data_IF_060575634628
#
_entry.id   IF_060575634628
#
_cell.length_a   1.000
_cell.length_b   1.000
_cell.length_c   1.000
_cell.angle_alpha   90.00
_cell.angle_beta   90.00
_cell.angle_gamma   90.00
#
_symmetry.space_group_name_H-M   'P 1'
#
loop_
_entity.id
_entity.type
_entity.pdbx_description
1 polymer ?
#
# COMPACT_ATOMS: atom_id res chain seq x y z
N UNK A 1 -12.60 14.88 -15.37
CA UNK A 1 -12.13 14.03 -16.19
C UNK A 1 -10.76 13.79 -15.54
N UNK A 2 -10.47 13.71 -14.13
CA UNK A 2 -9.60 12.96 -13.32
C UNK A 2 -9.92 11.19 -13.50
N UNK A 3 -11.32 10.89 -13.44
CA UNK A 3 -11.71 9.59 -13.72
C UNK A 3 -11.17 8.72 -15.35
N UNK A 4 -11.62 9.54 -16.36
CA UNK A 4 -11.15 9.10 -17.09
C UNK A 4 -9.77 8.82 -17.43
N UNK A 5 -9.00 9.32 -17.29
CA UNK A 5 -7.46 9.64 -17.11
C UNK A 5 -7.19 8.06 -16.73
N UNK A 6 -7.77 7.73 -15.05
CA UNK A 6 -7.13 6.11 -14.64
C UNK A 6 -8.19 5.53 -15.58
N UNK A 7 -9.24 5.20 -15.80
CA UNK A 7 -9.92 4.35 -16.91
C UNK A 7 -8.89 3.79 -17.93
N UNK A 8 -8.38 4.97 -18.51
CA UNK A 8 -7.17 4.39 -19.51
C UNK A 8 -5.75 3.72 -18.93
N UNK A 9 -5.72 4.01 -17.72
CA UNK A 9 -4.54 3.85 -17.51
C UNK A 9 -4.88 2.08 -16.82
N UNK A 10 -5.73 2.03 -15.97
CA UNK A 10 -6.77 0.58 -15.90
C UNK A 10 -6.22 -0.62 -17.19
N UNK A 11 -7.01 0.43 -18.42
CA UNK A 11 -7.13 -0.36 -19.67
C UNK A 11 -5.61 -0.23 -20.20
N UNK A 12 -4.58 0.14 -20.20
CA UNK A 12 -3.54 -0.06 -20.63
C UNK A 12 -3.22 -1.10 -19.32
N UNK A 13 -3.05 -1.03 -18.02
CA UNK A 13 -2.19 -1.81 -17.18
C UNK A 13 -2.76 -3.04 -17.69
N UNK A 14 -4.13 -3.49 -17.82
CA UNK A 14 -4.62 -4.92 -18.22
C UNK A 14 -3.98 -5.39 -19.03
N UNK A 15 -4.07 -4.95 -20.67
CA UNK A 15 -3.12 -5.44 -22.01
C UNK A 15 -2.25 -5.70 -21.63
N UNK A 16 -1.32 -4.80 -21.05
CA UNK A 16 -0.40 -5.19 -20.30
C UNK A 16 0.47 -6.40 -19.44
N UNK A 17 -0.92 -6.84 -18.74
CA UNK A 17 -1.32 -7.57 -17.54
C UNK A 17 -1.04 -9.24 -18.84
N UNK A 18 -2.05 -8.92 -19.75
CA UNK A 18 -2.19 -9.91 -20.96
C UNK A 18 -1.26 -10.53 -21.66
N UNK A 19 -0.42 -9.22 -22.26
CA UNK A 19 1.03 -9.39 -22.73
C UNK A 19 2.35 -10.42 -21.76
N UNK A 20 2.14 -9.98 -20.67
CA UNK A 20 3.00 -10.71 -19.59
C UNK A 20 2.77 -11.95 -19.27
N UNK A 21 1.30 -12.57 -19.23
CA UNK A 21 0.52 -13.37 -18.91
C UNK A 21 1.19 -14.79 -19.96
N UNK A 22 0.98 -13.85 -21.26
CA UNK A 22 1.75 -14.97 -22.57
C UNK A 22 3.08 -15.46 -22.37
N UNK A 23 3.77 -14.27 -21.47
CA UNK A 23 5.39 -14.96 -21.89
C UNK A 23 5.85 -15.47 -20.45
N UNK A 24 4.82 -15.64 -19.31
CA UNK A 24 5.42 -15.02 -17.84
C UNK A 24 4.77 -16.09 -16.87
N UNK A 25 4.77 -17.00 -15.81
CA UNK A 25 4.21 -17.45 -14.82
C UNK A 25 2.87 -16.71 -14.24
N UNK A 26 2.26 -17.02 -14.32
CA UNK A 26 0.82 -16.21 -13.63
C UNK A 26 1.52 -15.67 -12.32
N UNK A 27 2.11 -16.25 -11.42
CA UNK A 27 2.48 -15.86 -10.21
C UNK A 27 4.39 -15.77 -10.49
N UNK A 28 4.81 -14.74 -10.97
CA UNK A 28 6.13 -14.41 -11.39
C UNK A 28 6.27 -12.86 -10.90
N UNK A 29 7.57 -12.41 -11.03
CA UNK A 29 7.96 -10.76 -10.89
C UNK A 29 7.28 -9.67 -11.77
N UNK A 30 7.32 -10.45 -12.95
CA UNK A 30 7.14 -9.60 -14.34
C UNK A 30 5.42 -9.45 -14.06
N UNK A 31 4.79 -10.39 -13.84
CA UNK A 31 3.36 -9.92 -13.51
C UNK A 31 2.79 -9.84 -12.17
N UNK A 32 3.90 -9.29 -11.15
CA UNK A 32 3.77 -8.90 -9.65
C UNK A 32 3.66 -7.34 -9.94
N UNK A 33 4.52 -6.66 -10.62
CA UNK A 33 5.14 -5.52 -11.14
C UNK A 33 3.73 -4.84 -11.59
N UNK A 34 3.06 -5.24 -12.57
CA UNK A 34 2.07 -4.84 -13.57
C UNK A 34 0.64 -5.19 -12.30
N UNK A 35 0.13 -6.21 -11.83
CA UNK A 35 -0.66 -5.83 -10.19
C UNK A 35 -0.36 -5.36 -10.01
N UNK A 36 0.34 -5.03 -9.34
CA UNK A 36 0.99 -3.86 -7.89
C UNK A 36 0.30 -2.31 -8.62
N UNK A 37 0.65 -2.16 -9.73
CA UNK A 37 0.34 -0.78 -10.40
C UNK A 37 -1.04 -0.60 -10.86
N UNK A 38 -1.81 -1.53 -11.35
CA UNK A 38 -2.95 -2.04 -11.58
C UNK A 38 -3.89 -1.50 -9.99
N UNK A 39 -3.65 -2.24 -9.27
CA UNK A 39 -4.03 -2.16 -7.93
C UNK A 39 -3.71 -0.63 -7.49
N UNK A 40 -2.85 0.02 -7.86
CA UNK A 40 -2.28 1.11 -7.32
C UNK A 40 -3.19 2.06 -7.83
N UNK A 41 -3.71 1.88 -9.13
CA UNK A 41 -4.69 2.43 -9.92
C UNK A 41 -5.66 2.52 -9.83
N UNK A 42 -6.51 1.46 -9.39
CA UNK A 42 -8.03 0.63 -8.86
C UNK A 42 -8.00 1.80 -7.38
N UNK A 43 -7.29 1.48 -6.10
CA UNK A 43 -6.92 2.48 -5.43
C UNK A 43 -7.78 3.79 -5.52
N UNK A 44 -6.65 4.57 -6.63
CA UNK A 44 -6.56 6.11 -6.97
C UNK A 44 -8.37 6.04 -7.20
N UNK A 45 -8.83 5.03 -8.21
CA UNK A 45 -10.12 5.49 -9.05
C UNK A 45 -11.64 5.00 -8.00
N UNK A 46 -11.51 4.59 -6.54
CA UNK A 46 -12.18 4.10 -5.47
C UNK A 46 -12.91 2.57 -5.49
N UNK A 47 -11.76 1.45 -6.54
CA UNK A 47 -12.43 0.05 -7.11
C UNK A 47 -11.68 -0.63 -5.77
N UNK A 48 -12.15 -0.50 -4.45
CA UNK A 48 -11.32 -1.62 -3.81
C UNK A 48 -11.54 -2.54 -3.81
N UNK A 49 -12.36 -3.30 -4.24
CA UNK A 49 -12.05 -4.91 -4.28
C UNK A 49 -10.93 -5.31 -5.75
N UNK A 50 -11.01 -4.59 -7.00
CA UNK A 50 -10.10 -4.72 -7.66
C UNK A 50 -8.72 -4.47 -7.62
N UNK A 51 -8.81 -3.45 -6.42
CA UNK A 51 -7.34 -3.19 -5.56
C UNK A 51 -6.68 -4.73 -4.87
N UNK A 52 -7.81 -4.70 -4.34
CA UNK A 52 -7.45 -6.16 -3.25
C UNK A 52 -6.94 -7.05 -3.90
N UNK A 53 -7.74 -7.63 -5.27
CA UNK A 53 -7.65 -8.79 -5.94
C UNK A 53 -6.28 -8.40 -6.57
N UNK A 54 -5.58 -7.57 -7.04
CA UNK A 54 -4.32 -7.32 -7.92
C UNK A 54 -3.11 -7.00 -7.09
N UNK A 55 -3.61 -6.20 -5.72
CA UNK A 55 -2.25 -5.89 -4.64
C UNK A 55 -1.71 -8.07 -3.97
N UNK A 56 -3.18 -8.43 -3.86
CA UNK A 56 -2.60 -9.63 -3.14
C UNK A 56 -2.18 -10.41 -4.37
N UNK A 57 -2.44 -10.40 -5.55
CA UNK A 57 -1.74 -11.04 -6.36
C UNK A 57 -0.07 -10.62 -6.55
N UNK A 58 0.24 -9.20 -6.28
CA UNK A 58 1.38 -8.92 -6.89
C UNK A 58 2.26 -9.45 -5.03
N UNK A 59 0.79 -9.30 -4.35
CA UNK A 59 2.13 -9.69 -2.78
C UNK A 59 1.95 -11.47 -2.47
N UNK A 60 1.43 -12.18 -2.83
CA UNK A 60 1.44 -13.40 -3.72
C UNK A 60 3.00 -13.66 -3.87
N UNK A 61 3.28 -13.06 -4.79
CA UNK A 61 4.15 -13.60 -5.88
C UNK A 61 5.92 -12.86 -5.25
N UNK A 62 5.36 -11.66 -4.51
CA UNK A 62 6.90 -11.08 -3.80
C UNK A 62 6.69 -11.54 -2.42
N UNK A 63 6.41 -12.90 -1.89
CA UNK A 63 6.40 -13.59 -0.56
C UNK A 63 7.21 -15.13 -1.51
N UNK A 64 7.15 -15.74 -2.40
CA UNK A 64 7.46 -16.78 -2.79
C UNK A 64 9.02 -16.50 -3.11
N UNK A 65 9.82 -17.08 -2.06
CA UNK A 65 11.12 -17.44 -1.85
C UNK A 65 11.77 -17.75 -2.90
N UNK A 66 11.19 -18.50 -3.82
CA UNK A 66 11.40 -19.14 -5.28
C UNK A 66 11.74 -18.45 -6.26
N UNK A 67 11.08 -17.17 -6.02
CA UNK A 67 10.88 -16.09 -7.50
C UNK A 67 11.18 -15.31 -7.28
N UNK A 68 11.77 -15.00 -5.69
CA UNK A 68 12.79 -13.76 -5.27
C UNK A 68 11.81 -12.77 -4.64
N UNK A 69 11.25 -13.49 -3.49
CA UNK A 69 9.85 -13.21 -2.50
C UNK A 69 11.38 -12.67 -1.08
N UNK A 70 10.51 -11.50 -0.30
CA UNK A 70 11.27 -11.22 0.70
C UNK A 70 12.56 -11.38 0.75
N UNK A 71 13.57 -11.49 0.30
CA UNK A 71 14.88 -11.39 0.74
C UNK A 71 15.83 -11.55 -1.03
N UNK A 72 15.06 -11.91 -2.18
CA UNK A 72 15.89 -12.34 -3.37
C UNK A 72 15.48 -11.49 -4.30
N UNK A 73 14.52 -10.44 -4.55
CA UNK A 73 14.18 -9.69 -5.58
C UNK A 73 14.07 -8.09 -5.85
N UNK A 74 13.70 -7.33 -6.50
CA UNK A 74 13.80 -5.58 -6.35
C UNK A 74 13.15 -5.61 -5.18
N UNK A 75 14.17 -4.98 -3.95
CA UNK A 75 13.63 -4.82 -2.67
C UNK A 75 12.22 -3.67 -2.60
N UNK A 76 12.56 -2.52 -3.22
CA UNK A 76 11.94 -1.22 -3.45
C UNK A 76 10.34 -1.72 -4.05
N UNK A 77 10.32 -2.69 -4.96
CA UNK A 77 8.77 -3.55 -5.91
C UNK A 77 8.07 -4.00 -4.56
N UNK A 78 9.03 -4.68 -3.70
CA UNK A 78 8.17 -5.66 -2.58
C UNK A 78 7.49 -4.35 -1.57
N UNK A 79 8.59 -3.70 -1.17
CA UNK A 79 8.36 -2.37 -0.17
C UNK A 79 7.22 -1.40 -0.72
N UNK A 80 6.95 -1.65 -2.30
CA UNK A 80 5.82 -0.95 -3.26
C UNK A 80 4.60 -1.93 -2.60
N UNK A 81 4.71 -2.89 -2.95
CA UNK A 81 3.31 -3.66 -2.84
C UNK A 81 2.69 -3.93 -1.54
N UNK A 82 3.67 -4.28 -0.15
CA UNK A 82 3.32 -3.75 1.31
C UNK A 82 2.43 -2.37 0.99
N UNK A 83 3.76 -1.11 0.94
CA UNK A 83 2.49 0.17 1.03
C UNK A 83 1.15 0.20 0.66
N UNK A 84 1.25 -0.31 -0.87
CA UNK A 84 0.17 -0.10 -1.34
C UNK A 84 -1.00 -1.13 -0.98
N UNK A 85 -0.64 -2.54 -0.62
CA UNK A 85 -1.57 -3.31 0.55
C UNK A 85 -2.00 -2.46 1.40
N UNK A 86 -1.30 -1.91 2.81
CA UNK A 86 -1.45 -1.19 3.86
C UNK A 86 -2.31 -0.03 2.91
N UNK A 87 -2.45 0.59 2.42
CA UNK A 87 -2.76 1.98 1.86
C UNK A 87 -4.17 1.37 1.14
N UNK A 88 -4.27 -0.08 1.06
CA UNK A 88 -6.18 -0.73 0.84
C UNK A 88 -6.31 -0.73 2.30
N UNK A 89 -5.79 -1.30 2.59
CA UNK A 89 -6.29 -1.52 4.32
C UNK A 89 -7.54 -0.86 5.33
N UNK A 90 -5.75 0.33 4.96
CA UNK A 90 -6.38 2.08 5.82
C UNK A 90 -7.71 2.13 4.67
N UNK A 91 -8.10 2.09 3.45
CA UNK A 91 -9.22 2.06 2.96
C UNK A 91 -10.20 1.54 3.04
N UNK A 92 -10.09 0.05 3.57
CA UNK A 92 -10.90 -0.74 4.29
C UNK A 92 -11.19 -0.33 5.98
N UNK A 93 -10.52 0.37 6.32
CA UNK A 93 -10.76 0.86 7.99
C UNK A 93 -10.05 -0.16 8.77
N UNK A 94 -9.35 -1.15 8.09
CA UNK A 94 -8.04 -1.49 8.91
C UNK A 94 -6.73 -1.41 9.15
N UNK A 95 -6.70 -0.29 10.01
CA UNK A 95 -5.40 0.63 10.62
C UNK A 95 -4.67 -0.08 10.88
N UNK A 96 -5.00 -1.13 12.06
CA UNK A 96 -4.29 -1.52 12.46
C UNK A 96 -3.65 -2.77 11.71
N UNK A 97 -3.67 -3.51 10.65
CA UNK A 97 -3.22 -4.60 9.64
C UNK A 97 -2.32 -4.29 8.29
N UNK A 98 -2.71 -2.12 8.72
CA UNK A 98 -2.53 -1.42 8.03
C UNK A 98 -0.65 -1.35 8.61
N UNK A 99 -0.67 -0.98 9.13
CA UNK A 99 0.45 -0.23 10.00
C UNK A 99 1.40 -1.75 10.18
N UNK A 100 0.43 -2.85 10.77
CA UNK A 100 1.74 -4.16 10.71
C UNK A 100 2.09 -4.94 9.39
N UNK A 101 1.57 -4.41 8.32
CA UNK A 101 1.75 -4.56 6.42
C UNK A 101 2.98 -3.92 6.36
N UNK A 102 3.24 -2.40 6.79
CA UNK A 102 4.38 -1.24 6.52
C UNK A 102 5.69 -2.01 7.34
N UNK A 103 5.46 -2.55 8.59
CA UNK A 103 6.12 -2.90 9.52
C UNK A 103 7.14 -4.06 8.99
N UNK A 104 6.23 -4.70 8.38
CA UNK A 104 7.01 -6.19 7.84
C UNK A 104 8.33 -5.78 6.88
N UNK A 105 8.54 -4.92 6.60
CA UNK A 105 10.00 -3.98 5.85
C UNK A 105 10.88 -3.34 7.30
N UNK A 106 10.93 -3.44 8.03
CA UNK A 106 11.40 -2.50 9.23
C UNK A 106 12.66 -2.89 9.33
N UNK A 107 12.98 -4.41 9.56
CA UNK A 107 14.43 -4.59 10.27
C UNK A 107 15.14 -4.97 9.48
N UNK A 108 14.87 -4.35 7.94
CA UNK A 108 16.24 -4.32 7.17
C UNK A 108 16.20 -3.28 6.19
N UNK A 109 15.22 -1.94 6.84
CA UNK A 109 15.15 -1.10 5.96
C UNK A 109 14.57 -0.47 4.67
N UNK A 110 13.72 -1.60 4.73
CA UNK A 110 12.95 -1.84 3.66
C UNK A 110 11.78 -1.26 3.33
N UNK A 111 11.00 -0.26 4.10
CA UNK A 111 9.74 0.71 4.63
C UNK A 111 9.60 1.81 3.31
N UNK A 112 8.63 2.29 2.77
CA UNK A 112 8.23 3.66 2.21
C UNK A 112 7.48 4.69 3.03
N UNK A 113 7.94 6.05 2.40
CA UNK A 113 6.40 6.99 3.11
C UNK A 113 5.35 6.86 2.12
N UNK A 114 4.36 7.09 3.15
CA UNK A 114 3.07 6.58 2.86
C UNK A 114 2.41 8.02 1.58
N UNK A 115 3.42 9.02 1.25
CA UNK A 115 2.74 9.72 0.34
C UNK A 115 3.54 9.12 -1.43
N UNK A 116 2.17 8.72 -1.98
CA UNK A 116 2.68 8.24 -3.12
C UNK A 116 3.11 9.03 -3.95
N UNK A 117 3.87 10.20 -3.90
CA UNK A 117 4.95 11.44 -4.66
C UNK A 117 5.73 12.10 -3.77
N UNK A 118 6.38 10.86 -3.04
CA UNK A 118 7.61 11.26 -2.36
C UNK A 118 9.14 10.37 -3.30
N UNK A 119 9.87 12.01 -3.28
CA UNK A 119 10.89 11.38 -3.86
C UNK A 119 11.95 10.17 -3.28
N UNK A 120 11.75 10.05 -2.36
CA UNK A 120 13.04 9.11 -1.89
C UNK A 120 12.21 7.57 -1.91
N UNK A 121 13.08 6.99 -1.92
CA UNK A 121 12.76 5.46 -2.42
C UNK A 121 12.76 4.70 -0.84
N UNK A 122 13.65 3.45 -0.66
CA UNK A 122 13.83 2.54 0.78
C UNK A 122 14.13 3.98 1.97
N UNK A 123 13.53 3.99 3.05
CA UNK A 123 13.90 4.49 4.19
C UNK A 123 13.93 3.44 5.30
N UNK A 124 14.79 3.34 6.05
CA UNK A 124 14.77 2.73 7.45
C UNK A 124 13.58 3.36 8.51
N UNK A 125 13.41 2.53 9.26
CA UNK A 125 12.15 2.44 10.28
C UNK A 125 12.84 4.15 11.43
N UNK A 126 13.70 4.64 11.56
CA UNK A 126 14.23 5.27 12.29
C UNK A 126 13.87 7.00 11.87
N UNK A 127 13.91 6.74 9.85
CA UNK A 127 13.90 7.96 9.50
C UNK A 127 12.42 8.25 9.00
N UNK A 128 11.59 7.37 9.76
CA UNK A 128 10.16 7.91 9.19
C UNK A 128 9.24 7.93 10.72
N UNK A 129 8.51 8.82 10.63
CA UNK A 129 7.36 9.80 11.57
C UNK A 129 5.96 8.61 11.40
N UNK A 130 5.36 8.50 12.19
CA UNK A 130 3.67 7.29 12.08
C UNK A 130 3.01 8.84 12.63
N UNK A 131 1.75 8.77 11.69
CA UNK A 131 0.54 9.70 12.16
C UNK A 131 0.41 9.74 13.24
N UNK A 132 0.34 10.53 14.02
CA UNK A 132 0.26 10.97 15.73
C UNK A 132 -1.31 10.20 15.91
N UNK A 133 -2.29 10.79 14.58
CA UNK A 133 -3.92 10.31 15.07
C UNK A 133 -4.40 9.32 14.70
N UNK A 134 -3.69 7.74 14.03
CA UNK A 134 -3.68 6.87 13.68
C UNK A 134 -2.87 5.75 13.66
N UNK A 135 -1.96 6.02 13.80
CA UNK A 135 -0.45 5.44 13.82
C UNK A 135 -0.49 4.32 12.79
N UNK A 136 -1.17 4.33 12.16
CA UNK A 136 -0.78 3.58 10.76
C UNK A 136 0.11 3.91 9.46
N UNK A 137 -0.30 4.99 9.19
CA UNK A 137 0.67 5.70 8.08
C UNK A 137 2.08 6.32 8.38
N UNK A 138 3.15 5.84 8.04
CA UNK A 138 4.63 6.68 7.96
C UNK A 138 5.20 7.75 6.97
N UNK A 139 6.13 8.74 7.72
CA UNK A 139 6.17 9.93 6.29
C UNK A 139 7.63 10.58 7.17
N UNK A 140 8.75 10.35 5.65
CA UNK A 140 9.96 10.79 5.65
C UNK A 140 9.64 12.38 6.49
N UNK A 141 8.76 12.91 6.20
CA UNK A 141 8.71 14.23 6.80
C UNK A 141 7.27 15.21 6.69
N UNK A 142 7.14 16.13 7.59
CA UNK A 142 6.08 16.63 7.01
C UNK A 142 5.41 17.05 6.33
N UNK A 143 6.45 17.65 5.13
CA UNK A 143 5.82 17.96 3.75
C UNK A 143 5.07 16.92 3.21
N UNK A 144 5.58 15.33 2.93
CA UNK A 144 4.94 14.29 3.11
C UNK A 144 3.82 14.18 3.35
N UNK A 145 3.68 14.10 5.04
CA UNK A 145 2.71 13.93 5.41
C UNK A 145 0.98 15.10 5.28
N UNK A 146 1.70 16.56 5.19
CA UNK A 146 0.84 17.14 4.49
C UNK A 146 0.48 16.92 3.56
N UNK A 147 1.19 16.33 1.95
CA UNK A 147 0.38 16.41 1.14
C UNK A 147 -0.06 15.00 1.06
N UNK A 148 -0.09 13.94 1.52
CA UNK A 148 -0.60 12.92 1.32
C UNK A 148 -2.41 12.96 2.59
N UNK A 149 -2.09 13.82 3.57
CA UNK A 149 -3.35 14.19 4.24
C UNK A 149 -4.10 14.95 3.35
N UNK A 150 -4.19 15.85 2.23
CA UNK A 150 -4.68 16.51 1.58
C UNK A 150 -4.96 15.84 0.42
N UNK A 151 -4.38 14.92 -0.19
CA UNK A 151 -4.65 13.93 -1.38
C UNK A 151 -5.48 12.44 -1.00
N UNK A 152 -5.41 11.96 0.22
CA UNK A 152 -6.07 10.64 0.36
C UNK A 152 -6.33 10.49 1.94
N UNK A 153 -5.19 10.94 2.62
CA UNK A 153 -5.41 9.97 4.36
C UNK A 153 -6.43 10.54 4.86
N UNK A 154 -6.89 12.41 5.02
CA UNK A 154 -7.33 12.96 5.58
C UNK A 154 -8.70 12.28 6.32
N UNK A 155 -9.70 11.80 5.36
CA UNK A 155 -11.41 11.30 5.34
C UNK A 155 -10.60 9.62 5.97
N UNK A 156 -9.59 9.09 6.00
CA UNK A 156 -9.74 7.69 6.06
C UNK A 156 -9.29 7.74 7.46
N UNK A 157 -8.35 8.44 7.72
CA UNK A 157 -7.85 9.34 9.25
C UNK A 157 -9.23 9.25 10.40
N UNK A 158 -9.73 10.57 9.61
CA UNK A 158 -11.23 11.11 10.75
C UNK A 158 -12.02 10.31 11.13
N UNK A 159 -12.25 9.35 10.02
CA UNK A 159 -13.06 8.09 10.30
C UNK A 159 -12.95 7.24 11.27
N UNK A 160 -11.42 6.93 11.08
CA UNK A 160 -10.78 5.99 12.41
C UNK A 160 -10.71 6.24 13.72
N UNK A 161 -10.12 7.51 13.35
CA UNK A 161 -10.37 7.96 15.23
C UNK A 161 -11.78 8.10 15.37
N UNK A 162 -12.88 8.88 14.88
CA UNK A 162 -14.15 8.46 15.48
C UNK A 162 -14.74 7.21 15.92
N UNK A 163 -14.67 6.28 14.86
CA UNK A 163 -14.78 4.83 15.20
C UNK A 163 -13.95 4.29 16.67
N UNK A 164 -12.67 5.19 16.98
CA UNK A 164 -11.63 4.17 18.16
C UNK A 164 -12.66 5.40 19.06
N UNK A 165 -12.78 6.41 19.28
CA UNK A 165 -13.23 7.28 20.39
C UNK A 165 -14.68 6.59 20.57
N UNK A 166 -15.32 6.48 19.70
CA UNK A 166 -16.55 5.81 19.93
C UNK A 166 -16.96 4.11 20.52
N UNK A 167 -15.97 3.59 20.94
CA UNK A 167 -15.43 2.09 21.19
C UNK A 167 -15.70 2.49 22.46
N UNK A 168 -16.53 2.06 23.39
CA UNK A 168 -16.85 2.18 24.81
C UNK A 168 -15.37 1.76 25.51
N UNK A 169 -15.20 2.60 26.93
CA UNK A 169 -13.93 1.86 27.27
C UNK A 169 -14.63 0.67 28.11
N UNK A 170 -13.76 -0.69 28.07
CA UNK A 170 -13.85 -1.87 29.02
C UNK A 170 -12.93 -1.33 29.93
N UNK A 171 -13.49 -0.84 30.67
CA UNK A 171 -13.29 -0.28 31.90
C UNK A 171 -12.62 -2.13 32.43
N UNK A 172 -11.55 -2.17 32.34
CA UNK A 172 -11.05 -3.47 32.71
C UNK A 172 -11.14 -3.70 34.42
N UNK A 173 -11.87 -4.29 35.02
CA UNK A 173 -11.90 -4.15 36.70
C UNK A 173 -11.61 -5.82 36.73
N UNK A 174 -10.50 -5.11 37.87
CA UNK A 174 -9.65 -5.82 38.83
C UNK A 174 -8.46 -6.78 38.51
#
# INVERSE_FOLDING_TARGET
>A
MRSGRLDESIALHLQALDLKLRAYPKLSIQTAITSNALGKTYLRAGRLEEAQESLLKALKARKDQTHGGLGLGPRLDAAATRENVAALREAQGDFEGASEMRLKGAANGEMLCGNYNCPKSMLPRDKLKTCQACTSVLYCDRECQAADWRSRHKPLCKAHTATISARPQTTGDA
#
